data_IF_363625386463
#
_entry.id   IF_363625386463
#
_cell.length_a   1.000
_cell.length_b   1.000
_cell.length_c   1.000
_cell.angle_alpha   90.00
_cell.angle_beta   90.00
_cell.angle_gamma   90.00
#
_symmetry.space_group_name_H-M   'P 1'
#
loop_
_entity.id
_entity.type
_entity.pdbx_description
1 polymer ?
#
# COMPACT_ATOMS: atom_id res chain seq x y z
N UNK A 1 -6.58 20.10 -23.16
CA UNK A 1 -7.12 20.15 -22.12
C UNK A 1 -8.53 19.54 -22.45
N UNK A 2 -8.89 18.78 -22.42
CA UNK A 2 -9.91 17.48 -22.26
C UNK A 2 -10.75 18.54 -20.80
N UNK A 3 -11.98 19.14 -21.43
CA UNK A 3 -12.63 19.67 -20.01
C UNK A 3 -12.60 18.40 -19.20
N UNK A 4 -12.61 17.93 -17.83
CA UNK A 4 -12.79 17.21 -16.78
C UNK A 4 -14.69 16.85 -17.23
N UNK A 5 -14.49 15.23 -17.29
CA UNK A 5 -15.53 15.05 -17.13
C UNK A 5 -16.38 15.26 -15.84
N UNK A 6 -17.12 16.76 -15.80
CA UNK A 6 -17.89 16.82 -14.70
C UNK A 6 -19.56 16.08 -14.73
N UNK A 7 -19.45 15.30 -13.85
CA UNK A 7 -20.58 14.07 -13.43
C UNK A 7 -21.63 15.27 -13.20
N UNK A 8 -22.88 15.26 -13.50
CA UNK A 8 -23.84 15.47 -12.69
C UNK A 8 -23.74 15.38 -11.23
N UNK A 9 -24.04 16.13 -9.94
CA UNK A 9 -24.66 15.65 -8.71
C UNK A 9 -25.93 14.75 -8.95
N UNK A 10 -25.90 13.96 -8.07
CA UNK A 10 -26.72 13.02 -8.04
C UNK A 10 -27.82 13.45 -6.67
N UNK A 11 -29.00 14.15 -7.01
CA UNK A 11 -30.17 14.87 -6.02
C UNK A 11 -30.30 13.53 -5.42
N UNK A 12 -30.45 12.33 -5.28
CA UNK A 12 -31.18 11.41 -4.40
C UNK A 12 -30.23 10.98 -3.65
N UNK A 13 -29.23 10.71 -3.92
CA UNK A 13 -28.18 10.05 -3.45
C UNK A 13 -26.59 11.55 -2.94
N UNK A 14 -26.59 12.18 -2.67
CA UNK A 14 -25.57 13.68 -2.74
C UNK A 14 -24.26 13.05 -1.62
N UNK A 15 -23.33 13.41 -2.09
CA UNK A 15 -22.24 13.39 -1.63
C UNK A 15 -22.42 13.49 0.22
N UNK A 16 -23.11 14.20 0.45
CA UNK A 16 -23.12 14.23 2.31
C UNK A 16 -23.40 12.69 2.49
N UNK A 17 -24.92 12.35 2.03
CA UNK A 17 -25.18 11.67 2.50
C UNK A 17 -24.58 10.32 2.04
N UNK A 18 -23.88 10.06 0.88
CA UNK A 18 -22.86 9.40 0.53
C UNK A 18 -21.84 9.30 1.67
N UNK A 19 -21.30 10.36 2.11
CA UNK A 19 -20.16 10.36 3.21
C UNK A 19 -20.79 9.45 4.56
N UNK A 20 -21.71 9.64 4.88
CA UNK A 20 -22.31 9.74 6.17
C UNK A 20 -22.99 7.88 6.09
N UNK A 21 -23.18 7.67 4.74
CA UNK A 21 -23.17 5.49 4.53
C UNK A 21 -21.87 5.00 5.62
N UNK A 22 -21.92 4.25 6.37
CA UNK A 22 -20.79 3.48 6.58
C UNK A 22 -20.11 2.29 5.53
N UNK A 23 -18.91 2.65 4.97
CA UNK A 23 -18.47 1.85 3.96
C UNK A 23 -17.17 1.15 4.59
N UNK A 24 -16.82 0.27 3.56
CA UNK A 24 -15.17 -0.61 4.08
C UNK A 24 -14.54 0.11 2.30
N UNK A 25 -13.08 0.23 2.36
CA UNK A 25 -12.38 -0.28 1.42
C UNK A 25 -11.23 -1.41 1.50
N UNK A 26 -11.29 -2.55 0.48
CA UNK A 26 -10.59 -3.39 0.76
C UNK A 26 -9.81 -3.62 -0.46
N UNK A 27 -9.36 -2.71 -1.24
CA UNK A 27 -8.51 -2.32 -2.22
C UNK A 27 -7.37 -0.83 -2.33
N UNK A 28 -7.30 -0.95 -1.36
CA UNK A 28 -6.29 0.50 -1.56
C UNK A 28 -4.97 0.39 -1.19
N UNK A 29 -3.84 0.74 -2.23
CA UNK A 29 -2.47 0.54 -2.06
C UNK A 29 -2.19 1.42 -1.41
N UNK A 30 -1.59 1.36 0.12
CA UNK A 30 -0.19 2.43 0.17
C UNK A 30 0.28 3.60 -0.45
N UNK A 31 0.75 3.04 -1.45
CA UNK A 31 2.18 3.19 -2.59
C UNK A 31 1.44 3.99 -3.64
N UNK A 32 -0.11 3.72 -3.65
CA UNK A 32 -1.24 4.62 -5.03
C UNK A 32 -2.14 5.15 -3.88
N UNK A 33 -1.75 5.55 -2.49
CA UNK A 33 -2.80 6.23 -1.47
C UNK A 33 -1.87 7.66 -1.04
N UNK A 34 -0.84 7.72 -1.85
CA UNK A 34 0.12 9.26 -1.63
C UNK A 34 -0.79 10.56 -2.26
N UNK A 35 -0.34 11.60 -1.01
CA UNK A 35 -1.06 12.90 -1.95
C UNK A 35 -0.06 13.43 -2.63
N UNK A 36 -0.34 14.05 -3.63
CA UNK A 36 1.22 14.71 -4.63
C UNK A 36 2.50 15.34 -3.76
N UNK A 37 1.40 16.66 -2.72
CA UNK A 37 2.09 17.36 -2.01
C UNK A 37 3.37 16.67 -1.40
N UNK A 38 2.86 15.00 -0.35
CA UNK A 38 3.65 14.62 0.09
C UNK A 38 4.86 14.07 -0.42
N UNK A 39 4.59 13.53 -1.81
CA UNK A 39 5.69 12.78 -2.57
C UNK A 39 6.70 13.64 -2.48
N UNK A 40 5.99 15.11 -3.17
CA UNK A 40 7.25 16.43 -3.43
C UNK A 40 7.93 16.65 -2.22
N UNK A 41 7.54 16.73 -1.10
CA UNK A 41 7.91 16.84 0.26
C UNK A 41 8.92 15.44 0.07
N UNK A 42 8.99 14.39 0.52
CA UNK A 42 9.39 13.44 0.79
C UNK A 42 10.78 13.07 -0.20
N UNK A 43 10.29 13.31 -1.39
CA UNK A 43 11.49 13.95 -2.43
C UNK A 43 12.19 14.35 -2.39
N UNK A 44 12.03 15.73 -2.10
CA UNK A 44 13.33 16.75 -1.06
C UNK A 44 14.10 16.51 -0.18
N UNK A 45 13.23 15.60 1.18
CA UNK A 45 13.53 15.03 1.98
C UNK A 45 14.99 13.88 1.58
N UNK A 46 14.49 12.98 0.59
CA UNK A 46 15.37 12.01 0.72
C UNK A 46 16.40 12.43 -0.74
N UNK A 47 16.28 13.34 -1.02
CA UNK A 47 17.32 13.41 -2.57
C UNK A 47 16.64 12.36 -3.86
N UNK A 48 15.04 12.19 -3.58
CA UNK A 48 14.69 11.34 -5.04
C UNK A 48 14.38 12.06 -6.15
N UNK A 49 14.84 12.11 -6.96
CA UNK A 49 14.62 12.77 -8.48
C UNK A 49 13.09 12.26 -8.50
N UNK A 50 12.49 13.88 -9.00
CA UNK A 50 10.72 13.26 -9.83
C UNK A 50 11.01 14.27 -11.05
N UNK A 51 9.88 13.81 -12.02
CA UNK A 51 9.92 14.45 -13.36
C UNK A 51 9.42 16.26 -12.89
N UNK A 52 8.60 16.60 -12.16
CA UNK A 52 8.87 18.00 -11.43
C UNK A 52 8.68 17.85 -9.87
N UNK A 53 8.81 18.79 -8.81
CA UNK A 53 8.43 18.79 -7.81
C UNK A 53 7.59 19.83 -7.49
N UNK A 54 6.10 20.18 -8.49
CA UNK A 54 5.23 20.99 -8.45
C UNK A 54 3.93 19.90 -8.66
N UNK A 55 3.21 19.99 -7.80
CA UNK A 55 2.31 18.92 -7.01
C UNK A 55 0.78 18.76 -7.99
N UNK A 56 0.87 20.27 -8.71
CA UNK A 56 -0.44 19.90 -9.16
C UNK A 56 0.15 19.58 -11.01
N UNK A 57 1.39 19.70 -11.15
CA UNK A 57 2.50 19.00 -12.21
C UNK A 57 2.00 17.77 -12.48
N UNK A 58 2.26 17.24 -11.13
CA UNK A 58 2.55 15.36 -10.82
C UNK A 58 1.14 15.60 -11.27
N UNK A 59 0.39 15.82 -11.04
CA UNK A 59 -1.22 15.66 -10.65
C UNK A 59 -1.78 15.16 -12.44
N UNK A 60 -1.11 16.33 -12.95
CA UNK A 60 -1.53 16.24 -14.67
C UNK A 60 -0.83 15.31 -15.86
N UNK A 61 0.56 15.05 -15.05
CA UNK A 61 1.85 14.30 -16.29
C UNK A 61 1.98 12.87 -15.63
N UNK A 62 2.20 12.66 -14.48
CA UNK A 62 2.45 11.59 -13.59
C UNK A 62 1.01 11.23 -13.25
N UNK A 63 0.32 11.60 -12.25
CA UNK A 63 -0.98 11.05 -11.86
C UNK A 63 -2.32 11.11 -13.20
N UNK A 64 -2.30 10.46 -14.45
CA UNK A 64 -2.64 11.03 -15.39
C UNK A 64 -3.95 10.12 -15.04
N UNK A 65 -5.34 10.97 -15.92
CA UNK A 65 -6.56 10.11 -15.99
C UNK A 65 -6.50 8.90 -16.52
N UNK A 66 -5.71 8.75 -17.76
CA UNK A 66 -6.03 7.37 -18.51
C UNK A 66 -4.35 7.11 -19.26
N UNK A 67 -3.62 6.01 -19.25
CA UNK A 67 -2.57 5.16 -19.29
C UNK A 67 -3.11 4.28 -20.52
N UNK A 68 -2.16 4.09 -21.59
CA UNK A 68 -2.11 3.62 -22.65
C UNK A 68 -1.93 1.98 -22.63
N UNK A 69 -0.98 1.63 -21.12
CA UNK A 69 -1.11 0.29 -20.50
C UNK A 69 -0.61 -0.17 -19.15
N UNK A 70 -1.21 -1.12 -18.47
CA UNK A 70 -0.71 -1.21 -16.92
C UNK A 70 0.80 -0.97 -16.92
N UNK A 71 1.70 -1.30 -17.74
CA UNK A 71 3.17 -1.21 -17.45
C UNK A 71 3.09 0.72 -17.49
N UNK A 72 2.82 1.20 -18.31
CA UNK A 72 2.53 3.15 -18.17
C UNK A 72 2.17 3.16 -16.87
N UNK A 73 1.03 2.92 -16.12
CA UNK A 73 0.84 3.07 -14.96
C UNK A 73 1.97 2.88 -14.13
N UNK A 74 1.53 1.79 -14.06
CA UNK A 74 3.06 1.42 -12.88
C UNK A 74 4.51 2.00 -12.61
N UNK A 75 4.60 2.94 -13.85
CA UNK A 75 5.98 3.80 -13.74
C UNK A 75 5.57 4.67 -12.45
N UNK A 76 4.62 5.66 -12.28
CA UNK A 76 3.99 6.02 -11.11
C UNK A 76 4.71 5.66 -10.00
N UNK A 77 4.27 4.46 -9.59
CA UNK A 77 4.11 3.51 -8.31
C UNK A 77 5.88 3.76 -7.72
N UNK A 78 6.79 3.69 -9.05
CA UNK A 78 8.20 3.55 -8.75
C UNK A 78 8.58 5.10 -8.16
N UNK A 79 7.75 6.20 -8.23
CA UNK A 79 8.23 7.55 -7.71
C UNK A 79 8.10 7.03 -6.22
N UNK A 80 6.37 6.90 -5.86
CA UNK A 80 6.08 6.34 -4.75
C UNK A 80 6.65 5.57 -3.85
N UNK A 81 7.03 4.55 -4.30
CA UNK A 81 8.33 3.64 -3.56
C UNK A 81 9.58 4.22 -3.37
N UNK A 82 10.13 4.74 -4.04
CA UNK A 82 10.78 5.44 -3.98
C UNK A 82 11.44 6.37 -2.12
N UNK A 83 10.39 7.39 -2.43
CA UNK A 83 10.21 8.22 -1.05
C UNK A 83 9.39 7.21 -0.02
N UNK A 84 9.40 6.34 0.06
CA UNK A 84 9.07 4.82 1.10
C UNK A 84 9.68 3.98 1.36
N UNK A 85 11.16 4.37 1.66
CA UNK A 85 12.70 3.83 2.36
C UNK A 85 12.60 4.19 3.42
N UNK A 86 11.89 4.91 4.31
CA UNK A 86 12.33 5.38 6.18
C UNK A 86 11.14 5.13 6.37
N UNK A 87 11.26 5.07 7.59
CA UNK A 87 10.16 4.75 8.97
C UNK A 87 9.34 5.95 8.94
N UNK A 88 9.90 6.62 8.70
CA UNK A 88 9.03 8.17 8.81
C UNK A 88 7.99 8.38 7.46
N UNK A 89 8.62 8.59 6.67
CA UNK A 89 7.64 8.44 5.15
C UNK A 89 6.77 7.56 5.57
N UNK A 90 7.25 6.42 6.13
CA UNK A 90 6.17 5.28 5.51
C UNK A 90 4.80 5.60 6.99
N UNK A 91 5.26 5.85 8.05
CA UNK A 91 4.10 6.20 9.43
C UNK A 91 3.49 7.46 8.87
N UNK A 92 3.95 8.41 7.82
CA UNK A 92 3.07 9.96 7.44
C UNK A 92 2.45 9.50 6.32
N UNK A 93 2.75 8.74 5.46
CA UNK A 93 1.78 8.32 4.42
C UNK A 93 0.86 7.24 5.04
N UNK A 94 1.21 6.07 5.88
CA UNK A 94 0.06 5.43 6.37
C UNK A 94 -1.43 6.01 7.12
N UNK A 95 -0.64 7.64 8.02
CA UNK A 95 -1.07 8.08 8.66
C UNK A 95 -2.68 9.39 7.40
N UNK A 96 -1.67 8.79 6.89
CA UNK A 96 -2.35 10.40 5.81
C UNK A 96 -4.00 9.37 4.87
N UNK A 97 -3.33 8.44 4.51
CA UNK A 97 -4.59 7.27 3.95
C UNK A 97 -5.40 7.21 4.88
N UNK A 98 -5.30 6.95 6.55
CA UNK A 98 -6.19 6.55 6.87
C UNK A 98 -6.72 7.98 7.18
N UNK A 99 -6.81 8.76 7.27
CA UNK A 99 -7.26 9.91 7.22
C UNK A 99 -8.20 10.37 6.29
N UNK A 100 -7.60 10.26 5.26
CA UNK A 100 -8.65 10.70 3.87
C UNK A 100 -9.85 9.03 4.15
N UNK A 101 -9.15 8.31 3.99
CA UNK A 101 -10.13 6.76 4.40
C UNK A 101 -11.21 7.48 5.36
N UNK A 102 -11.00 8.09 6.42
CA UNK A 102 -11.81 8.50 7.42
C UNK A 102 -13.02 9.63 6.68
N UNK A 103 -12.30 10.24 6.09
CA UNK A 103 -13.31 11.81 5.44
C UNK A 103 -14.13 11.57 4.38
N UNK A 104 -13.57 10.33 3.84
CA UNK A 104 -14.72 9.67 2.73
C UNK A 104 -15.65 9.21 3.79
N UNK A 105 -16.02 8.65 4.86
CA UNK A 105 -16.96 7.94 5.60
C UNK A 105 -16.46 6.75 5.94
N UNK A 106 -15.57 5.83 5.43
CA UNK A 106 -14.79 4.65 5.54
C UNK A 106 -14.66 4.21 7.21
N UNK A 107 -15.34 2.80 7.71
CA UNK A 107 -15.13 2.55 8.88
C UNK A 107 -14.03 1.26 8.85
N UNK A 108 -13.89 0.77 7.96
CA UNK A 108 -13.14 -0.45 8.04
C UNK A 108 -12.01 -0.42 6.89
N UNK A 109 -11.11 -0.23 6.78
CA UNK A 109 -10.29 -0.27 5.40
C UNK A 109 -9.21 -1.77 5.63
N UNK A 110 -8.88 -2.13 4.34
CA UNK A 110 -7.00 -3.14 4.25
C UNK A 110 -6.16 -2.33 2.95
N UNK A 111 -5.37 -1.36 3.82
CA UNK A 111 -3.88 -1.40 3.38
C UNK A 111 -3.61 -2.48 2.82
N UNK A 112 -3.14 -2.53 1.66
CA UNK A 112 -2.43 -3.07 0.62
C UNK A 112 -1.08 -2.57 0.45
N UNK A 113 0.44 -3.33 0.17
CA UNK A 113 1.19 -2.70 -0.27
C UNK A 113 2.03 -3.70 0.20
N UNK A 114 3.40 -3.48 -1.24
CA UNK A 114 4.50 -4.82 -0.93
C UNK A 114 5.85 -4.06 -0.17
N UNK A 115 6.24 -4.64 1.26
CA UNK A 115 6.93 -4.04 1.58
C UNK A 115 8.05 -4.61 1.60
N UNK A 116 8.40 -5.36 0.80
CA UNK A 116 9.87 -5.59 -0.42
C UNK A 116 10.21 -4.68 -1.23
N UNK A 117 9.53 -3.72 -1.77
CA UNK A 117 9.85 -2.51 -2.44
C UNK A 117 10.52 -1.07 -1.49
N UNK A 118 9.57 -1.31 -0.29
CA UNK A 118 10.05 -0.14 1.01
C UNK A 118 11.80 -0.79 1.51
N UNK A 119 11.43 -2.07 1.86
CA UNK A 119 12.76 -2.33 2.69
C UNK A 119 14.48 -1.95 2.55
N UNK A 120 15.15 -1.62 3.02
CA UNK A 120 16.54 -1.66 2.98
C UNK A 120 17.34 -2.28 3.76
N UNK A 121 17.86 -3.16 3.41
CA UNK A 121 19.16 -4.33 3.68
C UNK A 121 20.32 -3.63 4.89
N UNK A 122 20.20 -3.83 6.00
CA UNK A 122 20.87 -3.35 6.81
C UNK A 122 20.48 -1.71 7.37
N UNK A 123 19.33 -1.38 7.04
CA UNK A 123 19.22 -0.07 7.37
C UNK A 123 17.42 -0.03 7.90
N UNK A 124 16.63 -0.77 7.17
CA UNK A 124 15.00 -0.60 7.09
C UNK A 124 14.71 -2.22 7.10
N UNK A 125 14.28 -3.09 8.23
CA UNK A 125 13.87 -4.32 7.82
C UNK A 125 12.41 -4.13 7.49
N UNK A 126 12.21 -5.29 6.89
CA UNK A 126 10.54 -5.78 6.65
C UNK A 126 9.80 -5.63 7.97
N UNK A 127 10.23 -6.25 8.87
CA UNK A 127 9.25 -5.80 10.02
C UNK A 127 9.26 -4.06 10.81
N UNK A 128 10.13 -3.42 10.29
CA UNK A 128 10.51 -1.93 10.58
C UNK A 128 9.65 -1.39 9.64
N UNK A 129 9.47 -1.74 8.29
CA UNK A 129 8.60 -1.67 7.33
C UNK A 129 7.28 -1.42 7.74
N UNK A 130 6.88 -2.89 8.31
CA UNK A 130 5.37 -2.79 8.54
C UNK A 130 5.11 -2.50 9.89
N UNK A 131 5.52 -2.40 11.26
CA UNK A 131 5.76 -1.61 11.98
C UNK A 131 5.58 -0.06 12.18
N UNK A 132 6.42 0.69 11.29
CA UNK A 132 6.62 1.93 10.76
C UNK A 132 4.56 2.28 10.46
N UNK A 133 4.45 1.43 9.10
CA UNK A 133 3.16 1.49 8.57
C UNK A 133 1.87 1.33 9.58
N UNK A 134 1.98 0.32 10.30
CA UNK A 134 1.09 -0.01 11.44
C UNK A 134 0.93 1.43 12.51
N UNK A 135 2.38 1.81 13.10
CA UNK A 135 2.15 3.31 13.36
C UNK A 135 1.34 4.13 13.10
N UNK A 136 1.30 4.72 12.01
CA UNK A 136 1.20 5.43 10.94
C UNK A 136 -0.79 5.33 10.68
N UNK A 137 -1.32 3.93 10.66
CA UNK A 137 -2.74 3.81 10.55
C UNK A 137 -3.18 3.81 12.05
N UNK A 138 -2.29 2.86 13.02
CA UNK A 138 -3.28 3.17 14.61
C UNK A 138 -3.28 4.94 15.47
N UNK A 139 -2.26 5.41 15.06
CA UNK A 139 -2.29 6.73 15.48
C UNK A 139 -3.56 7.62 14.86
N UNK A 140 -3.60 7.49 13.60
CA UNK A 140 -4.53 8.18 12.68
C UNK A 140 -6.24 7.64 13.44
N UNK A 141 -6.21 6.22 13.52
CA UNK A 141 -7.68 5.47 13.51
C UNK A 141 -7.87 5.42 15.07
N UNK A 142 -7.13 5.62 16.17
CA UNK A 142 -7.29 5.98 17.79
C UNK A 142 -7.86 7.08 18.02
N UNK A 143 -7.20 8.28 17.48
CA UNK A 143 -7.46 9.87 17.13
C UNK A 143 -8.90 10.28 17.00
N UNK A 144 -9.18 9.14 15.81
CA UNK A 144 -10.48 9.25 14.62
C UNK A 144 -11.95 8.61 15.56
N UNK A 145 -11.42 7.68 16.01
CA UNK A 145 -12.01 6.92 16.81
C UNK A 145 -12.58 7.94 18.10
N UNK A 146 -11.36 8.35 18.90
CA UNK A 146 -11.78 9.33 19.92
C UNK A 146 -12.24 10.78 19.85
N UNK A 147 -11.91 11.43 18.90
CA UNK A 147 -13.02 12.73 18.37
C UNK A 147 -14.31 12.19 17.75
N UNK A 148 -15.00 11.69 17.76
CA UNK A 148 -16.00 11.09 16.63
C UNK A 148 -17.21 10.94 17.57
N UNK A 149 -18.20 11.76 18.14
CA UNK A 149 -19.36 12.02 18.95
C UNK A 149 -20.23 10.48 18.53
N UNK A 150 -20.60 10.04 17.52
CA UNK A 150 -21.03 8.93 16.74
C UNK A 150 -20.37 7.47 17.59
N UNK A 151 -18.86 7.57 17.03
CA UNK A 151 -17.89 6.58 17.54
C UNK A 151 -17.92 6.21 18.86
N UNK A 152 -17.88 7.36 19.45
CA UNK A 152 -18.17 7.18 21.11
C UNK A 152 -19.32 6.98 21.75
N UNK A 153 -20.63 7.38 21.63
CA UNK A 153 -21.98 7.55 21.56
C UNK A 153 -22.54 5.65 21.30
N UNK A 154 -21.55 5.27 19.86
CA UNK A 154 -22.15 3.71 19.84
C UNK A 154 -22.76 3.86 18.69
N UNK A 155 -23.75 5.13 18.42
CA UNK A 155 -24.17 5.07 17.32
C UNK A 155 -23.46 4.78 15.42
N UNK A 156 -22.18 5.27 15.80
CA UNK A 156 -21.20 5.11 14.57
C UNK A 156 -20.43 3.61 14.90
N UNK A 157 -20.10 2.50 14.24
CA UNK A 157 -19.16 1.49 14.30
C UNK A 157 -17.81 2.46 14.45
N UNK A 158 -17.02 1.83 15.00
CA UNK A 158 -15.71 2.35 15.13
C UNK A 158 -14.67 2.35 13.53
N UNK A 159 -13.72 3.05 13.37
CA UNK A 159 -13.03 3.11 12.64
C UNK A 159 -11.46 1.97 12.58
N UNK A 160 -11.58 0.79 12.09
CA UNK A 160 -10.80 0.09 12.03
C UNK A 160 -10.08 -0.08 10.77
N UNK A 161 -8.65 -0.61 10.80
CA UNK A 161 -8.26 -1.44 9.59
C UNK A 161 -7.04 -2.89 9.92
N UNK A 162 -7.06 -3.01 8.91
CA UNK A 162 -6.32 -4.26 8.35
C UNK A 162 -5.01 -4.24 7.63
N UNK A 163 -4.03 -4.92 7.78
CA UNK A 163 -2.54 -4.93 6.53
C UNK A 163 -2.66 -6.05 5.44
N UNK A 164 -2.88 -6.08 4.25
CA UNK A 164 -2.22 -7.11 3.45
C UNK A 164 -0.82 -6.38 3.02
N UNK A 165 -0.25 -7.56 2.95
CA UNK A 165 1.29 -7.71 2.45
C UNK A 165 1.25 -8.35 0.74
N UNK A 166 0.99 -7.62 0.09
CA UNK A 166 0.79 -7.88 -1.61
C UNK A 166 2.90 -8.74 -1.71
N UNK A 167 2.97 -9.99 -2.63
CA UNK A 167 4.18 -10.45 -3.18
C UNK A 167 3.93 -9.85 -4.45
N UNK A 168 4.79 -9.36 -5.15
CA UNK A 168 5.15 -9.16 -6.45
C UNK A 168 5.21 -10.05 -7.05
N UNK A 169 4.18 -9.98 -8.31
CA UNK A 169 4.75 -10.95 -9.20
C UNK A 169 5.51 -11.06 -10.04
N UNK A 170 6.01 -10.16 -10.10
CA UNK A 170 7.92 -9.88 -10.90
C UNK A 170 8.36 -9.05 -10.16
N UNK A 171 9.73 -8.94 -10.41
CA UNK A 171 10.63 -7.71 -9.86
C UNK A 171 11.83 -8.26 -10.87
N UNK A 172 12.64 -6.76 -10.30
CA UNK A 172 13.79 -6.98 -10.80
C UNK A 172 14.84 -6.22 -9.39
N UNK A 173 16.17 -6.60 -9.87
CA UNK A 173 16.98 -5.79 -9.34
C UNK A 173 16.85 -4.51 -8.76
N UNK A 174 16.24 -3.37 -9.83
CA UNK A 174 16.26 -2.05 -9.78
C UNK A 174 15.04 -1.94 -8.63
N UNK A 175 13.61 -2.28 -8.62
CA UNK A 175 12.90 -1.99 -7.64
C UNK A 175 12.99 -1.56 -6.49
N UNK A 176 13.75 -2.31 -6.27
CA UNK A 176 14.49 -1.59 -4.55
C UNK A 176 15.70 -2.14 -3.97
N UNK A 177 16.45 -2.07 -3.24
CA UNK A 177 17.80 -2.20 -2.47
C UNK A 177 17.74 -3.88 -1.96
N UNK A 178 15.69 -3.80 -1.60
CA UNK A 178 15.76 -5.01 -1.01
C UNK A 178 15.69 -6.07 -2.16
N UNK A 179 15.16 -5.87 -3.23
CA UNK A 179 15.28 -6.76 -4.34
C UNK A 179 16.81 -7.18 -5.38
N UNK A 180 17.26 -5.94 -4.80
CA UNK A 180 19.13 -6.45 -5.77
C UNK A 180 19.58 -7.04 -4.79
N UNK A 181 19.58 -6.98 -3.46
CA UNK A 181 20.09 -7.83 -2.84
C UNK A 181 19.69 -9.71 -3.00
N UNK A 182 18.62 -9.65 -2.71
CA UNK A 182 17.46 -10.60 -3.16
C UNK A 182 17.86 -11.68 -4.41
N UNK A 183 18.03 -10.37 -5.38
CA UNK A 183 18.36 -11.30 -6.73
C UNK A 183 19.71 -11.56 -7.11
N UNK A 184 21.08 -10.74 -6.08
CA UNK A 184 22.28 -11.24 -5.97
C UNK A 184 22.81 -12.64 -5.54
N UNK A 185 21.91 -12.63 -4.17
CA UNK A 185 22.09 -14.10 -3.27
C UNK A 185 21.44 -15.02 -4.38
N UNK A 186 20.47 -14.74 -5.22
CA UNK A 186 19.84 -15.87 -6.07
C UNK A 186 20.20 -16.05 -7.46
N UNK A 187 21.28 -15.94 -7.97
CA UNK A 187 21.34 -15.12 -9.50
C UNK A 187 21.74 -15.85 -10.34
N UNK A 188 21.23 -17.40 -9.89
CA UNK A 188 21.14 -18.75 -10.89
C UNK A 188 20.07 -19.33 -10.79
N UNK A 189 19.27 -18.98 -10.10
CA UNK A 189 17.43 -19.28 -9.40
C UNK A 189 17.01 -19.11 -11.17
N UNK A 190 15.75 -20.01 -11.24
CA UNK A 190 14.89 -19.66 -12.42
C UNK A 190 14.06 -18.81 -11.72
N UNK A 191 13.25 -17.47 -12.81
CA UNK A 191 13.07 -16.54 -12.35
C UNK A 191 11.73 -16.63 -11.78
N UNK A 192 11.16 -17.47 -12.55
CA UNK A 192 9.61 -17.84 -11.81
C UNK A 192 9.84 -18.61 -10.04
N UNK A 193 10.83 -19.18 -10.01
CA UNK A 193 11.04 -19.75 -9.01
C UNK A 193 11.27 -19.25 -7.76
N UNK A 194 12.31 -18.07 -8.31
CA UNK A 194 12.40 -16.95 -7.77
C UNK A 194 11.04 -15.80 -7.21
N UNK A 195 10.35 -15.52 -7.69
CA UNK A 195 9.28 -15.02 -7.32
C UNK A 195 7.97 -15.93 -6.31
N UNK A 196 8.34 -16.86 -6.54
CA UNK A 196 7.84 -17.72 -5.27
C UNK A 196 8.68 -17.84 -3.69
N UNK A 197 10.00 -17.65 -4.04
CA UNK A 197 10.70 -18.01 -2.91
C UNK A 197 10.87 -16.53 -1.97
N UNK A 198 10.74 -15.13 -2.60
CA UNK A 198 10.52 -13.65 -2.43
C UNK A 198 9.60 -14.03 -1.83
N UNK A 199 7.82 -14.77 -2.24
CA UNK A 199 6.29 -14.50 -1.83
C UNK A 199 6.27 -15.55 -0.98
N UNK A 200 7.63 -16.16 -0.43
CA UNK A 200 7.13 -17.16 0.84
C UNK A 200 8.32 -16.49 1.91
N UNK A 201 9.29 -15.84 1.54
CA UNK A 201 10.21 -15.04 2.77
C UNK A 201 9.42 -13.75 2.94
N UNK A 202 8.29 -12.88 2.03
CA UNK A 202 7.57 -11.84 2.87
C UNK A 202 6.51 -12.79 3.77
N UNK A 203 5.96 -13.55 3.53
CA UNK A 203 4.51 -13.54 3.94
C UNK A 203 5.12 -14.75 5.06
N UNK A 204 6.20 -15.02 5.58
CA UNK A 204 6.91 -15.88 6.78
C UNK A 204 7.11 -14.54 7.81
N UNK A 205 8.25 -13.86 7.18
CA UNK A 205 8.51 -12.38 8.43
C UNK A 205 6.98 -11.65 8.20
N UNK A 206 5.99 -11.39 7.61
CA UNK A 206 5.04 -10.49 7.79
C UNK A 206 4.37 -11.32 8.80
N UNK A 207 3.88 -12.92 9.27
CA UNK A 207 3.23 -13.29 10.12
C UNK A 207 3.98 -13.30 10.99
N UNK A 208 5.43 -13.69 11.22
CA UNK A 208 5.78 -13.20 12.56
C UNK A 208 5.94 -12.55 13.13
N UNK A 209 6.32 -11.21 12.35
CA UNK A 209 5.93 -9.76 12.54
C UNK A 209 4.31 -9.52 13.86
N UNK A 210 3.55 -10.41 12.80
CA UNK A 210 2.24 -10.36 13.36
C UNK A 210 2.18 -10.91 14.81
N UNK A 211 3.03 -11.69 14.87
CA UNK A 211 2.31 -12.39 15.95
C UNK A 211 3.46 -12.21 17.19
N UNK A 212 4.72 -11.58 16.78
CA UNK A 212 5.61 -10.72 17.97
C UNK A 212 5.18 -9.46 18.34
N UNK A 213 4.53 -8.31 17.76
CA UNK A 213 4.31 -7.14 17.77
C UNK A 213 2.65 -7.00 17.57
N UNK A 214 1.81 -7.96 17.58
CA UNK A 214 0.23 -7.55 16.74
C UNK A 214 -0.01 -6.48 16.31
N UNK A 215 0.38 -7.03 15.02
CA UNK A 215 0.32 -5.86 13.76
C UNK A 215 -0.81 -6.47 12.95
N UNK A 216 -1.81 -6.28 12.54
CA UNK A 216 -2.96 -6.08 12.38
C UNK A 216 -2.87 -6.93 10.69
N UNK A 217 -1.87 -7.84 10.29
CA UNK A 217 -1.50 -8.44 8.96
C UNK A 217 -2.77 -9.04 9.05
N UNK A 218 -3.58 -8.91 7.83
CA UNK A 218 -4.68 -10.23 7.95
C UNK A 218 -4.97 -10.86 7.10
N UNK A 219 -4.12 -10.27 5.69
CA UNK A 219 -4.21 -11.11 4.37
C UNK A 219 -2.44 -11.15 3.37
N UNK A 220 -2.43 -11.58 2.37
CA UNK A 220 -1.62 -12.41 1.50
C UNK A 220 -2.49 -11.60 0.12
N UNK A 221 -1.99 -10.92 -1.00
CA UNK A 221 -2.26 -11.11 -2.06
C UNK A 221 -1.12 -11.00 -2.87
N UNK A 222 -0.90 -11.01 -4.26
CA UNK A 222 0.22 -10.66 -5.34
C UNK A 222 -0.10 -9.50 -6.00
N UNK A 223 0.53 -8.67 -6.51
CA UNK A 223 0.30 -7.57 -7.28
C UNK A 223 1.82 -7.05 -8.49
N UNK A 224 1.04 -6.61 -9.50
CA UNK A 224 2.21 -6.16 -10.31
C UNK A 224 1.50 -7.19 -11.57
N UNK A 225 2.51 -7.00 -12.65
CA UNK A 225 1.98 -7.15 -13.92
C UNK A 225 1.61 -8.76 -13.33
N UNK A 226 0.29 -8.84 -14.48
CA UNK A 226 0.05 -10.59 -14.47
C UNK A 226 -0.29 -11.40 -15.94
N UNK A 227 0.22 -10.59 -16.73
CA UNK A 227 0.39 -11.22 -18.11
C UNK A 227 2.15 -11.89 -18.04
N UNK A 228 1.96 -12.95 -18.06
CA UNK A 228 3.82 -13.76 -18.05
C UNK A 228 3.96 -13.71 -16.81
N UNK A 229 3.19 -13.49 -15.36
CA UNK A 229 3.60 -13.91 -14.11
C UNK A 229 2.34 -14.33 -13.51
N UNK A 230 2.19 -15.64 -13.91
CA UNK A 230 1.30 -16.43 -13.57
C UNK A 230 1.08 -16.97 -12.03
N UNK A 231 -0.34 -16.39 -11.12
CA UNK A 231 0.04 -17.22 -9.61
C UNK A 231 0.37 -18.54 -9.14
N UNK A 232 -0.01 -18.77 -9.95
CA UNK A 232 0.72 -20.41 -9.79
C UNK A 232 2.24 -19.97 -9.18
N UNK A 233 3.11 -19.26 -9.45
CA UNK A 233 4.07 -19.28 -8.79
C UNK A 233 4.18 -19.02 -7.15
N UNK A 234 3.31 -18.84 -6.52
CA UNK A 234 3.33 -18.06 -5.31
C UNK A 234 2.47 -19.08 -4.31
N UNK A 235 2.21 -20.46 -4.74
CA UNK A 235 1.42 -21.33 -4.09
C UNK A 235 1.48 -21.59 -2.87
N UNK A 236 3.03 -21.62 -2.80
CA UNK A 236 3.27 -22.04 -1.35
C UNK A 236 3.55 -21.09 -0.36
N UNK A 237 2.98 -19.78 -0.62
CA UNK A 237 2.72 -18.35 0.01
C UNK A 237 1.51 -18.45 0.33
N UNK A 238 0.85 -19.15 -0.29
CA UNK A 238 -0.48 -18.55 -0.36
C UNK A 238 -1.41 -20.03 0.55
N UNK A 239 -0.28 -21.03 0.65
CA UNK A 239 -0.89 -22.40 1.23
C UNK A 239 -0.26 -22.07 3.27
N UNK A 240 0.63 -21.48 3.23
CA UNK A 240 1.73 -20.95 4.71
C UNK A 240 0.44 -19.93 4.96
N UNK A 241 0.02 -18.92 4.62
CA UNK A 241 -1.14 -17.86 4.40
C UNK A 241 -2.67 -18.69 5.12
N UNK A 242 -2.92 -19.80 4.91
CA UNK A 242 -4.13 -20.27 4.81
C UNK A 242 -3.89 -21.48 5.88
N UNK A 243 -2.16 -21.68 6.48
CA UNK A 243 -2.42 -22.64 7.25
C UNK A 243 -1.72 -21.66 8.35
N UNK A 244 -1.96 -20.32 8.68
CA UNK A 244 -1.81 -19.99 9.65
C UNK A 244 -3.20 -18.83 9.54
N UNK A 245 -4.22 -19.07 9.16
CA UNK A 245 -5.45 -18.60 9.33
C UNK A 245 -5.20 -17.22 8.93
N UNK A 246 -4.23 -16.58 8.31
CA UNK A 246 -4.61 -15.48 7.17
C UNK A 246 -5.42 -15.67 6.05
N UNK A 247 -6.00 -14.33 5.58
CA UNK A 247 -7.16 -13.97 4.19
C UNK A 247 -5.93 -14.30 3.19
N UNK A 248 -6.70 -14.52 1.94
CA UNK A 248 -5.94 -14.49 0.74
C UNK A 248 -6.69 -13.49 -0.22
N UNK A 249 -6.28 -13.10 -1.24
CA UNK A 249 -6.48 -12.17 -1.91
C UNK A 249 -5.68 -12.73 -3.40
N UNK A 250 -6.03 -12.11 -4.85
CA UNK A 250 -5.33 -12.14 -5.95
C UNK A 250 -5.67 -11.20 -7.20
#
# INVERSE_FOLDING_TARGET
MSKLRAFPKNETFPDEFLRLVPKTDLHCHLDGCLRPQTLVDLANQQNVELPTYDAEQLNRDVFKETYDSLEEYLVCFSYASAVLRTSDALERVAYEQASDQYALGVRYFETRFAPQLNAVPGELSLEQVLLSVNRGLKRATDEFNAKDPDVVSGLAPRFAYGIIVCAMRFFTAEFSPYYQQFCEVHRHEDPHRLYGLASMALITQAYATKMEHGVPVVALDIAGAERGYPAHDHVEAFAFAHKKFMHKTV
#
